data_IF_909189849016
#
_entry.id   IF_909189849016
#
_cell.length_a   1.000
_cell.length_b   1.000
_cell.length_c   1.000
_cell.angle_alpha   90.00
_cell.angle_beta   90.00
_cell.angle_gamma   90.00
#
_symmetry.space_group_name_H-M   'P 1'
#
loop_
_entity.id
_entity.type
_entity.pdbx_description
1 polymer ?
#
# COMPACT_ATOMS: atom_id res chain seq x y z
N UNK A 1 -8.78 -3.98 5.07
CA UNK A 1 -7.71 -3.94 4.29
C UNK A 1 -6.89 -2.98 4.30
N UNK A 2 -5.69 -3.38 4.19
CA UNK A 2 -4.52 -2.34 4.73
C UNK A 2 -4.41 -1.49 2.85
N UNK A 3 -4.61 -0.45 3.16
CA UNK A 3 -4.46 0.85 1.77
C UNK A 3 -3.21 1.99 2.13
N UNK A 4 -2.33 1.74 1.33
CA UNK A 4 -0.99 2.93 1.41
C UNK A 4 -1.61 3.25 -0.39
N UNK A 5 -2.29 4.75 -0.26
CA UNK A 5 -2.37 5.44 -2.03
C UNK A 5 -1.50 6.66 -1.58
N UNK A 6 -0.70 6.67 -2.62
CA UNK A 6 -0.01 8.32 -2.94
C UNK A 6 0.67 8.39 -1.84
N UNK A 7 1.41 7.66 -1.09
CA UNK A 7 1.94 7.60 0.15
C UNK A 7 1.12 8.21 1.93
N UNK A 8 0.09 8.13 1.47
CA UNK A 8 -1.15 7.81 2.87
C UNK A 8 -0.90 6.74 3.39
N UNK A 9 -1.08 6.47 4.48
CA UNK A 9 -1.24 5.65 5.45
C UNK A 9 -2.97 5.42 5.51
N UNK A 10 -3.97 4.75 5.16
CA UNK A 10 -4.88 4.26 5.62
C UNK A 10 -5.42 3.96 6.69
N UNK A 11 -4.70 3.18 7.40
CA UNK A 11 -4.92 2.24 8.51
C UNK A 11 -3.34 3.34 9.22
N UNK A 12 -3.56 3.41 10.11
CA UNK A 12 -3.06 4.10 11.50
C UNK A 12 -2.20 2.40 11.81
N UNK A 13 -2.42 1.30 12.29
CA UNK A 13 -1.48 0.52 12.86
C UNK A 13 -0.39 0.06 11.48
N UNK A 14 -0.77 0.21 10.52
CA UNK A 14 0.59 0.08 9.26
C UNK A 14 1.46 1.13 9.90
N UNK A 15 3.04 0.81 10.34
CA UNK A 15 4.48 1.44 10.07
C UNK A 15 5.03 1.24 8.98
N UNK A 16 5.32 2.89 8.20
CA UNK A 16 6.04 3.16 7.40
C UNK A 16 7.16 3.87 7.89
N UNK A 17 8.63 2.57 7.66
CA UNK A 17 10.05 3.23 8.42
C UNK A 17 10.32 3.90 6.79
N UNK A 18 11.37 5.07 7.59
CA UNK A 18 12.38 5.92 6.67
C UNK A 18 13.20 5.08 5.92
N UNK A 19 13.16 5.28 5.23
CA UNK A 19 14.64 4.56 4.44
C UNK A 19 15.35 5.97 3.56
N UNK A 20 16.76 6.05 4.06
CA UNK A 20 17.69 6.88 2.99
C UNK A 20 17.74 6.05 1.21
N UNK A 21 17.46 4.93 1.21
CA UNK A 21 17.39 4.65 -0.44
C UNK A 21 15.83 4.93 -0.89
N UNK A 22 15.82 5.30 -2.08
CA UNK A 22 14.94 5.96 -2.99
C UNK A 22 14.45 4.51 -3.92
N UNK A 23 14.92 3.41 -3.74
CA UNK A 23 14.50 2.71 -4.43
C UNK A 23 13.64 1.46 -3.57
N UNK A 24 14.21 1.18 -2.34
CA UNK A 24 12.76 0.46 -1.26
C UNK A 24 12.14 1.65 -0.49
N UNK A 25 10.91 0.94 -0.24
CA UNK A 25 10.34 1.06 1.02
C UNK A 25 9.87 0.16 2.01
N UNK A 26 9.67 0.07 3.19
CA UNK A 26 9.99 -0.94 3.86
C UNK A 26 8.41 -0.53 5.01
N UNK A 27 7.67 -1.78 4.90
CA UNK A 27 6.36 -1.53 6.10
C UNK A 27 6.61 -2.63 6.90
N UNK A 28 5.62 -2.19 8.17
CA UNK A 28 5.22 -3.42 9.12
C UNK A 28 3.84 -3.17 8.95
N UNK A 29 3.62 -4.17 9.36
CA UNK A 29 1.27 -4.54 8.76
C UNK A 29 1.24 -5.35 9.77
N UNK A 30 0.71 -5.31 10.71
CA UNK A 30 -0.05 -5.81 11.52
C UNK A 30 -0.93 -6.83 10.99
N UNK A 31 -0.68 -8.42 10.89
CA UNK A 31 -1.69 -9.73 10.16
C UNK A 31 -3.10 -9.71 11.35
N UNK A 32 -2.58 -9.79 12.29
CA UNK A 32 -3.92 -9.95 13.22
C UNK A 32 -5.24 -9.62 12.97
N UNK A 33 -5.61 -8.76 12.22
CA UNK A 33 -7.12 -8.66 11.78
C UNK A 33 -7.84 -9.25 10.56
N UNK A 34 -6.85 -10.60 10.12
CA UNK A 34 -7.68 -11.05 8.47
C UNK A 34 -7.53 -12.37 9.25
N UNK A 35 -7.26 -12.61 10.39
CA UNK A 35 -7.15 -14.34 10.41
C UNK A 35 -8.41 -14.62 11.52
N UNK A 36 -9.74 -15.11 10.52
CA UNK A 36 -10.52 -16.24 10.73
C UNK A 36 -10.40 -17.51 10.88
N UNK A 37 -11.26 -18.06 11.90
CA UNK A 37 -10.59 -19.37 12.90
C UNK A 37 -10.70 -20.53 11.49
N UNK A 38 -11.43 -20.35 10.64
CA UNK A 38 -10.87 -21.14 9.02
C UNK A 38 -10.03 -20.78 8.05
N UNK A 39 -9.29 -19.72 8.61
CA UNK A 39 -8.42 -18.82 7.15
C UNK A 39 -7.06 -18.60 8.15
N UNK A 40 -5.89 -19.26 7.91
CA UNK A 40 -4.97 -19.18 8.23
C UNK A 40 -4.14 -18.55 7.69
N UNK A 41 -4.61 -18.48 6.52
CA UNK A 41 -3.17 -18.05 5.31
C UNK A 41 -3.75 -16.82 4.90
N UNK A 42 -2.99 -15.84 4.61
CA UNK A 42 -3.14 -14.37 3.94
C UNK A 42 -2.08 -13.99 3.17
N UNK A 43 -2.75 -13.35 1.74
CA UNK A 43 -1.96 -12.75 0.67
C UNK A 43 -2.25 -11.11 0.74
N UNK A 44 -0.58 -10.74 1.08
CA UNK A 44 -0.27 -9.22 0.56
C UNK A 44 -0.44 -8.78 -0.92
N UNK A 45 -1.12 -8.01 -1.24
CA UNK A 45 -1.06 -7.20 -2.31
C UNK A 45 -0.70 -5.95 -2.65
N UNK A 46 -0.27 -5.63 -2.87
CA UNK A 46 0.85 -4.47 -3.56
C UNK A 46 1.24 -4.05 -4.89
N UNK A 47 0.29 -2.22 -4.88
CA UNK A 47 -0.18 -1.57 -5.97
C UNK A 47 1.01 -0.60 -5.88
N UNK A 48 2.35 -1.36 -6.67
CA UNK A 48 3.65 -0.21 -6.68
C UNK A 48 3.19 0.61 -7.84
N UNK A 49 4.21 2.15 -7.67
CA UNK A 49 4.46 3.33 -8.27
C UNK A 49 5.78 3.95 -8.48
N UNK A 50 6.37 3.59 -9.70
CA UNK A 50 7.42 4.06 -10.38
C UNK A 50 7.26 5.75 -10.54
N UNK A 51 8.10 6.55 -9.84
CA UNK A 51 8.27 7.88 -10.48
C UNK A 51 9.60 8.29 -11.09
N UNK A 52 9.69 8.92 -11.94
CA UNK A 52 11.08 9.37 -11.90
C UNK A 52 11.63 10.46 -10.91
N UNK A 53 12.50 10.71 -9.97
CA UNK A 53 13.06 11.22 -9.17
C UNK A 53 13.35 12.63 -9.13
N UNK A 54 13.19 13.36 -10.69
CA UNK A 54 13.18 14.66 -11.13
C UNK A 54 11.96 15.13 -11.18
N UNK A 55 11.29 14.65 -11.23
CA UNK A 55 9.39 14.80 -12.00
C UNK A 55 8.76 15.51 -10.85
N UNK A 56 8.86 16.48 -10.17
CA UNK A 56 7.99 17.54 -9.07
C UNK A 56 6.82 17.24 -9.45
N UNK A 57 6.09 17.29 -10.86
CA UNK A 57 4.50 17.10 -11.09
C UNK A 57 4.18 15.24 -10.46
N UNK A 58 4.81 14.50 -10.97
CA UNK A 58 4.65 12.95 -10.39
C UNK A 58 3.85 12.91 -8.93
N UNK A 59 2.79 11.68 -8.77
CA UNK A 59 2.04 11.45 -8.23
C UNK A 59 3.08 11.12 -7.03
N UNK A 60 4.45 10.83 -7.09
CA UNK A 60 5.66 10.41 -5.94
C UNK A 60 5.69 11.71 -5.29
N UNK A 61 5.89 12.77 -5.84
CA UNK A 61 6.35 14.38 -5.47
C UNK A 61 4.79 14.91 -4.34
N UNK A 62 3.55 14.73 -5.42
CA UNK A 62 2.91 15.86 -4.85
C UNK A 62 2.03 15.12 -3.29
N UNK A 63 2.53 14.25 -2.79
CA UNK A 63 2.81 13.47 -1.35
C UNK A 63 1.04 12.99 -0.97
N UNK A 64 0.50 12.80 -0.04
CA UNK A 64 -0.83 12.36 0.73
C UNK A 64 -1.40 13.69 0.42
N UNK A 65 -2.84 13.46 -0.51
CA UNK A 65 -3.62 14.02 -1.17
C UNK A 65 -4.93 13.68 0.07
N UNK A 66 -5.53 13.76 1.03
CA UNK A 66 -6.48 13.52 1.97
C UNK A 66 -7.60 14.28 1.07
N UNK A 67 -8.28 13.00 0.53
CA UNK A 67 -9.92 13.14 0.23
C UNK A 67 -10.46 12.62 1.18
N UNK A 68 -11.15 14.27 1.10
CA UNK A 68 -12.06 14.84 1.83
C UNK A 68 -13.08 14.01 1.14
N UNK A 69 -13.97 12.70 2.28
CA UNK A 69 -15.18 11.92 1.68
C UNK A 69 -16.09 12.11 1.27
N UNK A 70 -16.40 12.25 -0.57
CA UNK A 70 -17.16 11.96 -1.33
C UNK A 70 -17.56 10.74 -2.06
N UNK A 71 -18.28 9.68 -1.70
CA UNK A 71 -18.55 8.89 -1.99
C UNK A 71 -18.32 8.04 -3.63
N UNK A 72 -17.84 7.52 -3.42
CA UNK A 72 -17.86 6.12 -4.79
C UNK A 72 -17.40 6.97 -5.93
N UNK A 73 -16.24 7.59 -6.38
CA UNK A 73 -15.66 7.81 -7.98
C UNK A 73 -14.05 7.09 -7.51
N UNK A 74 -14.94 5.65 -8.59
CA UNK A 74 -13.20 4.90 -9.00
C UNK A 74 -12.71 6.19 -9.52
N UNK A 75 -11.87 7.08 -8.86
CA UNK A 75 -10.86 7.25 -9.67
C UNK A 75 -9.98 6.58 -10.49
N UNK A 76 -10.60 5.72 -11.66
CA UNK A 76 -9.23 4.97 -12.55
C UNK A 76 -8.31 6.65 -12.69
N UNK A 77 -7.40 6.64 -11.79
CA UNK A 77 -6.73 7.38 -12.36
C UNK A 77 -5.70 7.30 -13.80
N UNK A 78 -6.21 7.61 -14.56
CA UNK A 78 -6.02 7.39 -16.36
C UNK A 78 -4.68 8.19 -16.19
N UNK A 79 -3.70 6.66 -15.81
CA UNK A 79 -1.99 7.43 -16.18
C UNK A 79 -1.70 6.41 -16.94
N UNK A 80 -2.23 7.01 -17.95
CA UNK A 80 -1.93 5.83 -19.68
C UNK A 80 -0.31 5.78 -19.90
N UNK A 81 0.52 6.12 -19.00
CA UNK A 81 2.14 5.91 -18.63
C UNK A 81 3.11 5.67 -17.84
N UNK A 82 1.64 4.77 -16.40
CA UNK A 82 2.90 4.82 -15.13
C UNK A 82 2.70 3.13 -15.26
N UNK A 83 3.61 2.46 -15.11
CA UNK A 83 4.21 1.10 -14.76
C UNK A 83 3.36 0.84 -13.58
N UNK A 84 1.86 0.86 -13.11
CA UNK A 84 1.34 0.34 -11.95
C UNK A 84 1.68 -1.44 -12.31
N UNK A 85 2.77 -1.34 -11.09
CA UNK A 85 2.93 -3.21 -11.11
C UNK A 85 2.38 -3.56 -9.86
N UNK A 86 1.50 -5.04 -9.90
CA UNK A 86 0.97 -5.45 -8.62
C UNK A 86 1.92 -7.10 -8.30
N UNK A 87 2.37 -6.31 -7.14
CA UNK A 87 3.40 -7.57 -6.22
C UNK A 87 2.71 -8.33 -5.62
N UNK A 88 2.37 -9.45 -5.37
CA UNK A 88 1.69 -10.75 -4.29
C UNK A 88 2.64 -11.16 -3.33
N UNK A 89 2.86 -10.98 -2.16
CA UNK A 89 3.20 -11.92 -1.19
C UNK A 89 2.55 -12.45 -0.59
N UNK A 90 2.82 -13.77 -0.21
CA UNK A 90 2.53 -15.13 0.48
C UNK A 90 2.43 -16.59 -0.13
N UNK A 91 2.03 -17.17 0.58
CA UNK A 91 1.02 -17.28 1.70
C UNK A 91 1.59 -16.85 2.94
N UNK A 92 0.97 -16.22 3.77
CA UNK A 92 1.71 -15.38 4.56
C UNK A 92 0.66 -16.70 5.76
N UNK A 93 1.52 -17.40 7.28
CA UNK A 93 0.70 -18.65 7.98
C UNK A 93 0.96 -17.93 9.06
N UNK A 94 -0.52 -17.48 9.90
CA UNK A 94 -0.27 -17.54 11.35
C UNK A 94 -0.94 -18.31 12.54
N UNK A 95 -0.14 -18.36 12.76
CA UNK A 95 -0.14 -19.69 14.08
C UNK A 95 -0.63 -18.46 15.23
N UNK A 96 -1.93 -18.54 15.23
CA UNK A 96 -3.14 -18.08 16.67
C UNK A 96 -2.90 -19.17 17.52
N UNK A 97 -1.30 -18.71 18.50
CA UNK A 97 -1.52 -19.65 20.00
C UNK A 97 -2.38 -20.09 20.52
N UNK A 98 -2.89 -21.19 21.03
CA UNK A 98 -3.79 -21.67 21.98
C UNK A 98 -3.61 -21.30 23.48
#
# INVERSE_FOLDING_TARGET
MFSCHGRCLSDESVKQYTSKDHLAKHFQVPVFKFVGKDNKEVFLHCRVLVCGITDERSRCAQGCRRRIRRWAETEEEDTGHLTNRILIGGPIRIDMGE
#
